data_IF_901008764560
#
_entry.id   IF_901008764560
#
_cell.length_a   1.000
_cell.length_b   1.000
_cell.length_c   1.000
_cell.angle_alpha   90.00
_cell.angle_beta   90.00
_cell.angle_gamma   90.00
#
_symmetry.space_group_name_H-M   'P 1'
#
loop_
_entity.id
_entity.type
_entity.pdbx_description
1 polymer ?
#
# COMPACT_ATOMS: atom_id res chain seq x y z
N UNK A 1 15.96 -5.52 -4.64
CA UNK A 1 14.87 -4.75 -4.88
C UNK A 1 13.90 -5.35 -4.69
N UNK A 2 12.20 -5.17 -3.98
CA UNK A 2 11.45 -5.35 -4.00
C UNK A 2 10.35 -4.10 -4.59
N UNK A 3 9.75 -4.41 -5.92
CA UNK A 3 8.37 -3.55 -5.99
C UNK A 3 7.16 -4.04 -6.07
N UNK A 4 6.62 -3.25 -5.58
CA UNK A 4 5.18 -3.86 -5.74
C UNK A 4 4.28 -2.76 -6.22
N UNK A 5 3.27 -2.51 -7.25
CA UNK A 5 1.89 -2.09 -7.26
C UNK A 5 0.81 -1.89 -6.16
N UNK A 6 0.62 -0.81 -6.46
CA UNK A 6 -1.07 0.09 -5.64
C UNK A 6 -0.40 0.56 -3.94
N UNK A 7 -1.73 1.32 -3.41
CA UNK A 7 -1.80 1.89 -2.53
C UNK A 7 -2.46 3.33 -2.53
N UNK A 8 -3.47 3.12 -3.01
CA UNK A 8 -4.75 4.49 -2.99
C UNK A 8 -4.03 5.84 -4.12
N UNK A 9 -3.48 5.93 -4.82
CA UNK A 9 -3.18 6.47 -6.14
C UNK A 9 -2.82 5.67 -7.48
N UNK A 10 -3.65 5.78 -8.47
CA UNK A 10 -3.31 5.29 -9.87
C UNK A 10 -2.03 5.76 -10.11
N UNK A 11 -0.68 4.56 -10.73
CA UNK A 11 0.61 5.20 -11.38
C UNK A 11 1.24 5.34 -9.89
N UNK A 12 0.95 4.93 -9.25
CA UNK A 12 2.10 5.03 -8.22
C UNK A 12 2.88 3.71 -7.71
N UNK A 13 3.87 3.21 -7.32
CA UNK A 13 4.82 2.26 -7.44
C UNK A 13 5.23 2.19 -5.40
N UNK A 14 5.08 1.16 -5.28
CA UNK A 14 6.25 1.37 -3.90
C UNK A 14 7.75 0.24 -3.98
N UNK A 15 8.69 1.35 -3.55
CA UNK A 15 9.99 0.47 -3.83
C UNK A 15 10.18 0.30 -2.58
N UNK A 16 11.23 -1.02 -2.07
CA UNK A 16 11.64 -1.35 -0.60
C UNK A 16 13.09 -1.45 -1.20
N UNK A 17 14.27 -0.48 -0.60
CA UNK A 17 15.48 -0.47 -0.79
C UNK A 17 16.40 -1.44 -0.18
N UNK A 18 17.38 -1.99 -0.49
CA UNK A 18 18.21 -2.90 0.36
C UNK A 18 18.53 -2.89 1.99
N UNK A 19 18.29 -1.77 2.26
CA UNK A 19 18.35 -1.66 3.86
C UNK A 19 16.78 -1.42 4.40
N UNK A 20 15.88 -1.68 3.60
CA UNK A 20 14.45 -2.26 4.05
C UNK A 20 14.04 -0.36 3.92
N UNK A 21 14.28 0.52 3.77
CA UNK A 21 13.88 2.08 3.48
C UNK A 21 12.89 1.77 2.34
N UNK A 22 11.31 2.62 2.70
CA UNK A 22 10.65 2.56 1.38
C UNK A 22 10.60 3.64 0.75
N UNK A 23 10.25 3.66 -0.34
CA UNK A 23 10.25 4.73 -1.83
C UNK A 23 9.09 4.58 -2.30
N UNK A 24 8.55 5.89 -2.65
CA UNK A 24 7.15 5.70 -3.42
C UNK A 24 7.85 6.52 -5.08
N UNK A 25 7.47 5.95 -6.07
CA UNK A 25 7.38 6.25 -7.17
C UNK A 25 5.76 6.73 -7.92
N UNK A 26 5.76 8.01 -8.43
CA UNK A 26 4.61 8.18 -9.05
C UNK A 26 4.78 8.66 -10.82
N UNK A 27 4.56 8.16 -11.60
CA UNK A 27 4.42 8.72 -12.76
C UNK A 27 2.67 8.33 -13.42
N UNK A 28 2.66 9.17 -14.59
CA UNK A 28 1.24 8.57 -15.30
C UNK A 28 1.63 7.58 -16.38
N UNK A 29 3.23 7.32 -16.62
CA UNK A 29 3.73 6.24 -17.14
C UNK A 29 2.97 5.04 -16.84
N UNK A 30 3.48 5.25 -15.22
CA UNK A 30 3.06 3.55 -14.41
C UNK A 30 1.50 3.22 -15.01
N UNK A 31 0.84 3.82 -15.11
CA UNK A 31 -0.64 3.48 -15.46
C UNK A 31 -0.41 2.32 -16.36
N UNK A 32 0.23 2.58 -17.80
CA UNK A 32 -0.12 1.43 -18.71
C UNK A 32 1.28 0.56 -18.75
N UNK A 33 2.00 0.72 -17.62
CA UNK A 33 3.26 -0.58 -17.69
C UNK A 33 2.49 -2.02 -16.66
N UNK A 34 2.62 -3.22 -17.80
CA UNK A 34 2.94 -4.45 -17.36
C UNK A 34 3.76 -4.93 -16.35
N UNK A 35 3.59 -4.95 -15.14
CA UNK A 35 5.22 -5.10 -14.47
C UNK A 35 5.51 -7.04 -14.42
N UNK A 36 3.91 -7.89 -15.13
CA UNK A 36 4.59 -9.25 -15.01
C UNK A 36 5.77 -8.98 -16.50
N UNK A 37 5.87 -8.34 -17.46
CA UNK A 37 6.93 -8.13 -18.42
C UNK A 37 7.66 -7.43 -17.98
N UNK A 38 8.99 -8.74 -17.76
CA UNK A 38 10.27 -8.66 -17.29
C UNK A 38 11.39 -7.71 -18.61
N UNK A 39 10.44 -7.07 -19.60
CA UNK A 39 11.07 -6.55 -20.63
C UNK A 39 10.58 -4.53 -21.04
N UNK A 40 9.30 -4.55 -20.10
CA UNK A 40 8.85 -3.31 -19.53
C UNK A 40 9.76 -2.92 -18.57
N UNK A 41 10.11 -3.70 -17.69
CA UNK A 41 10.14 -3.36 -16.35
C UNK A 41 11.71 -3.20 -16.31
N UNK A 42 12.59 -3.91 -17.59
CA UNK A 42 13.63 -3.84 -17.72
C UNK A 42 14.35 -2.15 -18.17
N UNK A 43 12.81 -1.73 -18.68
CA UNK A 43 13.33 -0.14 -19.57
C UNK A 43 13.11 0.60 -18.86
N UNK A 44 11.84 0.30 -17.54
CA UNK A 44 12.20 1.36 -16.58
C UNK A 44 13.39 1.61 -15.59
N UNK A 45 13.45 0.23 -15.51
CA UNK A 45 14.51 0.23 -14.30
C UNK A 45 16.23 0.59 -14.81
N UNK A 46 16.16 -0.27 -16.17
CA UNK A 46 17.24 -0.18 -16.77
C UNK A 46 18.26 1.29 -17.11
N UNK A 47 17.69 2.08 -16.92
CA UNK A 47 18.21 3.40 -17.30
C UNK A 47 18.19 4.54 -16.10
N UNK A 48 18.45 4.02 -15.06
CA UNK A 48 18.24 4.46 -13.92
C UNK A 48 17.60 5.68 -13.44
N UNK A 49 17.06 6.23 -14.74
CA UNK A 49 16.06 7.75 -14.69
C UNK A 49 15.15 7.60 -13.31
N UNK A 50 14.57 6.30 -12.63
CA UNK A 50 13.43 6.00 -12.12
C UNK A 50 14.31 6.86 -10.69
N UNK A 51 15.50 6.40 -10.34
CA UNK A 51 15.97 6.68 -8.92
C UNK A 51 16.19 8.32 -8.82
N UNK A 52 15.77 9.52 -9.85
CA UNK A 52 15.52 10.79 -9.58
C UNK A 52 14.30 10.67 -9.06
N UNK A 53 13.22 10.30 -9.53
CA UNK A 53 11.77 10.31 -9.40
C UNK A 53 11.37 9.74 -8.08
N UNK A 54 11.92 8.76 -7.55
CA UNK A 54 11.76 7.97 -6.28
C UNK A 54 11.65 9.39 -5.25
N UNK A 55 10.68 8.80 -3.93
CA UNK A 55 10.64 9.79 -3.14
C UNK A 55 10.63 8.94 -1.53
N UNK A 56 11.25 9.56 -0.84
CA UNK A 56 11.24 8.62 0.73
C UNK A 56 9.93 8.89 1.11
N UNK A 57 9.31 7.46 1.41
CA UNK A 57 8.39 7.70 2.56
C UNK A 57 8.18 7.85 3.81
N UNK A 58 7.72 8.81 4.36
CA UNK A 58 7.56 9.08 6.04
C UNK A 58 6.98 8.86 6.41
N UNK A 59 6.41 8.19 7.70
CA UNK A 59 5.58 8.61 8.50
C UNK A 59 5.61 9.63 9.86
N UNK A 60 4.27 10.12 10.07
CA UNK A 60 4.46 10.59 11.37
C UNK A 60 4.33 10.14 12.71
N UNK A 61 5.53 10.15 13.55
CA UNK A 61 5.73 9.62 14.93
C UNK A 61 5.12 10.96 16.15
N UNK A 62 5.00 10.34 17.46
CA UNK A 62 5.01 11.21 18.39
C UNK A 62 5.57 12.32 18.69
N UNK A 63 5.03 13.55 18.91
CA UNK A 63 5.76 14.83 18.53
C UNK A 63 6.20 15.64 17.16
N UNK A 64 5.39 15.04 16.11
CA UNK A 64 5.24 15.69 14.66
C UNK A 64 6.38 15.15 13.78
N UNK A 65 7.48 14.75 14.45
CA UNK A 65 8.74 13.79 13.80
C UNK A 65 8.19 13.11 12.50
N UNK A 66 9.08 13.50 10.93
CA UNK A 66 8.90 13.09 10.37
C UNK A 66 10.27 11.60 10.18
N UNK A 67 9.75 10.47 10.45
CA UNK A 67 10.32 8.84 10.45
C UNK A 67 10.14 8.43 9.13
N UNK A 68 11.50 8.21 8.53
CA UNK A 68 11.39 7.23 6.81
C UNK A 68 10.74 5.38 7.40
N UNK A 69 10.38 5.67 6.78
CA UNK A 69 9.66 4.18 6.76
C UNK A 69 10.56 2.94 6.72
N UNK A 70 11.33 2.42 7.43
CA UNK A 70 11.97 1.10 7.02
C UNK A 70 10.74 -0.16 7.29
N UNK A 71 11.09 -1.37 6.80
CA UNK A 71 10.32 -2.42 6.96
C UNK A 71 11.39 -3.78 6.48
N UNK A 72 11.16 -4.67 7.03
CA UNK A 72 11.46 -5.96 6.64
C UNK A 72 10.52 -6.61 5.50
N UNK A 73 11.21 -7.67 4.86
CA UNK A 73 10.66 -7.64 3.38
C UNK A 73 9.53 -8.81 3.72
N UNK A 74 9.14 -8.71 4.45
CA UNK A 74 8.01 -10.04 5.49
C UNK A 74 7.18 -8.46 5.57
N UNK A 75 7.58 -7.94 5.89
CA UNK A 75 6.43 -6.96 6.25
C UNK A 75 5.74 -6.03 5.35
N UNK A 76 7.09 -5.51 4.29
CA UNK A 76 6.97 -4.91 2.85
C UNK A 76 5.71 -5.57 2.33
N UNK A 77 5.61 -6.82 2.12
CA UNK A 77 4.96 -7.85 1.36
C UNK A 77 3.69 -8.13 2.18
N UNK A 78 3.76 -7.68 3.13
CA UNK A 78 2.24 -7.95 4.19
C UNK A 78 1.24 -6.74 4.08
N UNK A 79 1.86 -5.42 3.40
CA UNK A 79 1.63 -3.87 3.68
C UNK A 79 0.04 -4.37 2.95
N UNK A 80 -0.18 -5.03 1.82
CA UNK A 80 -1.75 -5.50 1.43
C UNK A 80 -2.72 -6.25 2.00
N UNK A 81 -2.00 -7.26 2.89
CA UNK A 81 -2.64 -8.04 4.14
C UNK A 81 -4.37 -7.37 4.76
N UNK A 82 -4.04 -5.81 5.21
CA UNK A 82 -4.23 -5.50 6.23
C UNK A 82 -5.72 -4.40 5.16
N UNK A 83 -5.53 -4.00 4.09
CA UNK A 83 -6.67 -3.07 3.03
C UNK A 83 -7.76 -4.06 2.78
N UNK A 84 -7.77 -5.35 3.36
CA UNK A 84 -9.22 -6.45 2.73
C UNK A 84 -10.24 -6.36 3.81
N UNK A 85 -9.05 -6.32 4.49
CA UNK A 85 -10.34 -6.72 5.65
C UNK A 85 -10.66 -5.32 6.44
N UNK A 86 -11.65 -4.91 5.59
CA UNK A 86 -12.73 -3.98 6.36
C UNK A 86 -13.64 -5.23 7.26
N UNK A 87 -13.50 -4.56 9.14
CA UNK A 87 -14.32 -5.33 9.86
C UNK A 87 -15.95 -4.76 9.69
N UNK A 88 -16.57 -5.97 9.38
CA UNK A 88 -18.05 -5.96 8.81
C UNK A 88 -18.33 -5.88 10.53
N UNK A 89 -18.83 -4.92 10.57
CA UNK A 89 -19.35 -4.06 11.81
C UNK A 89 -20.96 -4.78 11.50
N UNK A 90 -21.11 -6.09 11.58
CA UNK A 90 -22.39 -7.21 12.07
C UNK A 90 -22.56 -7.30 13.59
N UNK A 91 -22.80 -6.48 14.13
CA UNK A 91 -22.43 -6.98 15.47
C UNK A 91 -23.27 -5.81 16.50
N UNK A 92 -25.00 -5.30 15.68
CA UNK A 92 -25.89 -5.48 17.14
C UNK A 92 -26.98 -6.16 16.63
N UNK A 93 -27.41 -7.26 16.32
CA UNK A 93 -28.43 -7.76 16.72
C UNK A 93 -28.86 -8.46 18.11
N UNK A 94 -29.39 -7.14 18.89
CA UNK A 94 -29.80 -7.31 20.00
C UNK A 94 -31.12 -7.50 20.55
N UNK A 95 -31.74 -8.65 20.61
CA UNK A 95 -32.70 -9.36 21.12
C UNK A 95 -33.42 -8.40 22.13
N UNK A 96 -35.07 -8.22 22.58
CA UNK A 96 -35.88 -9.61 22.63
C UNK A 96 -37.67 -8.38 23.03
N UNK A 97 -38.13 -9.37 24.17
CA UNK A 97 -39.64 -9.33 23.37
C UNK A 97 -40.54 -8.96 23.91
N UNK A 98 -41.93 -9.61 23.32
CA UNK A 98 -43.01 -9.23 24.12
C UNK A 98 -44.50 -8.44 23.56
N UNK A 99 -45.54 -9.22 23.53
CA UNK A 99 -46.71 -8.13 23.25
C UNK A 99 -48.00 -9.00 22.64
N UNK A 100 -48.36 -10.01 23.12
CA UNK A 100 -49.79 -10.37 22.98
C UNK A 100 -51.18 -9.58 22.97
N UNK A 101 -51.93 -8.86 22.31
CA UNK A 101 -53.08 -8.77 22.61
C UNK A 101 -53.95 -8.01 21.36
N UNK A 102 -54.76 -8.86 20.86
CA UNK A 102 -56.50 -8.37 21.02
C UNK A 102 -56.58 -7.37 19.55
N UNK A 103 -57.15 -7.94 18.19
CA UNK A 103 -58.50 -7.18 18.12
C UNK A 103 -59.09 -8.69 17.19
#
# INVERSE_FOLDING_TARGET
MEAKLDGYVEGSLLLRGREGHVYYLVSEDLKQIDLSNDQLVGQLFGEGSWEKLMQPLYTQVTDGQLKHVCMTAAQFRSIFTVLRETPSSSSEGSAAPTGQQNQ
#
